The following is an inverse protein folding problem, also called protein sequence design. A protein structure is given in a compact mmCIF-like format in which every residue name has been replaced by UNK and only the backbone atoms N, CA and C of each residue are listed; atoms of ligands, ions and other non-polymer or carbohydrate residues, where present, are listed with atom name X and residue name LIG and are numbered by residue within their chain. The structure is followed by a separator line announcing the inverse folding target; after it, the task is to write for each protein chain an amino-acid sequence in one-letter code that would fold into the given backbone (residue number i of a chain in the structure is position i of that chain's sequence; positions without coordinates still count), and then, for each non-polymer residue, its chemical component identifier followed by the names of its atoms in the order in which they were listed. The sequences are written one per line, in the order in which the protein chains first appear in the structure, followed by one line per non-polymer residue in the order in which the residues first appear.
data_IF_428221133431
#
_entry.id   IF_428221133431
#
_cell.length_a   1.000
_cell.length_b   1.000
_cell.length_c   1.000
_cell.angle_alpha   90.00
_cell.angle_beta   90.00
_cell.angle_gamma   90.00
#
_symmetry.space_group_name_H-M   'P 1'
#
loop_
_entity.id
_entity.type
_entity.pdbx_description
1 polymer ?
#
# COMPACT_ATOMS: atom_id res chain seq x y z
N UNK A 1 -17.60 -13.30 31.80
CA UNK A 1 -16.36 -13.73 32.02
C UNK A 1 -15.63 -12.47 32.43
N UNK A 2 -15.22 -12.47 33.86
CA UNK A 2 -14.13 -11.51 34.43
C UNK A 2 -12.82 -11.38 33.92
N UNK A 3 -12.41 -9.42 33.08
CA UNK A 3 -11.55 -9.70 32.57
C UNK A 3 -10.36 -8.85 33.80
N UNK A 4 -9.68 -9.72 33.52
CA UNK A 4 -7.81 -9.24 34.26
C UNK A 4 -7.46 -8.03 33.56
N UNK A 5 -7.49 -6.61 34.32
CA UNK A 5 -6.48 -5.93 33.55
C UNK A 5 -4.76 -6.17 33.46
N UNK A 6 -4.80 -7.27 34.39
CA UNK A 6 -3.40 -7.30 34.07
C UNK A 6 -2.70 -7.48 31.90
N UNK A 7 -3.75 -8.27 31.72
CA UNK A 7 -3.87 -8.69 30.51
C UNK A 7 -4.44 -7.81 29.13
N UNK A 8 -4.53 -6.17 29.31
CA UNK A 8 -5.44 -5.25 29.06
C UNK A 8 -4.16 -4.67 28.49
N UNK A 9 -3.38 -4.50 26.97
CA UNK A 9 -2.22 -3.61 26.56
C UNK A 9 -2.90 -2.52 26.09
N UNK A 10 -2.64 -1.05 26.29
CA UNK A 10 -2.70 0.02 25.32
C UNK A 10 -1.98 -0.13 24.27
N UNK A 11 -2.50 0.48 22.84
CA UNK A 11 -1.41 0.69 22.28
C UNK A 11 -2.01 2.02 21.57
N UNK A 12 -1.84 2.11 20.03
CA UNK A 12 -1.64 3.30 19.24
C UNK A 12 -2.76 3.01 17.83
N UNK A 13 -3.05 2.36 17.97
CA UNK A 13 -4.03 1.60 16.80
C UNK A 13 -3.07 1.57 15.55
N UNK A 14 -1.87 1.78 15.71
CA UNK A 14 -1.27 0.85 14.52
C UNK A 14 -0.48 -0.32 14.87
N UNK A 15 0.39 -0.74 13.19
CA UNK A 15 0.78 -1.94 13.70
C UNK A 15 2.07 -2.22 14.48
N UNK A 16 3.21 -0.76 14.53
CA UNK A 16 3.65 -0.58 15.33
C UNK A 16 3.71 -1.36 17.31
N UNK A 17 2.43 -0.59 17.68
CA UNK A 17 2.22 -1.34 19.46
C UNK A 17 1.85 -2.84 18.82
N UNK A 18 1.09 -3.02 17.94
CA UNK A 18 0.83 -4.73 18.01
C UNK A 18 2.57 -5.51 17.97
N UNK A 19 3.51 -5.02 16.98
CA UNK A 19 4.84 -5.53 16.75
C UNK A 19 5.39 -5.64 18.90
N UNK A 20 5.35 -4.24 19.18
CA UNK A 20 5.85 -4.42 20.42
C UNK A 20 5.34 -5.37 21.51
N UNK A 21 4.22 -5.53 21.55
CA UNK A 21 3.43 -6.36 22.50
C UNK A 21 4.19 -7.95 21.50
N UNK A 22 3.94 -8.25 20.86
CA UNK A 22 4.25 -9.26 19.83
C UNK A 22 5.98 -9.78 20.45
N UNK A 23 6.84 -8.83 20.45
CA UNK A 23 8.34 -8.89 20.48
C UNK A 23 8.41 -9.23 21.95
N UNK A 24 7.50 -8.92 23.02
CA UNK A 24 7.39 -9.05 24.61
C UNK A 24 7.29 -10.34 25.06
N UNK A 25 6.04 -10.97 24.12
CA UNK A 25 5.90 -12.62 23.94
C UNK A 25 7.04 -12.91 23.53
N UNK A 26 7.47 -12.86 22.77
CA UNK A 26 9.13 -13.33 21.78
C UNK A 26 9.93 -13.36 23.07
N UNK A 27 10.23 -12.44 23.76
CA UNK A 27 11.29 -12.35 24.71
C UNK A 27 10.96 -13.42 26.22
N UNK A 28 10.12 -13.42 25.92
CA UNK A 28 9.40 -14.20 27.53
C UNK A 28 8.85 -12.97 28.69
N UNK A 29 8.77 -12.21 28.56
CA UNK A 29 8.44 -10.97 28.95
C UNK A 29 7.20 -11.22 29.62
N UNK A 30 6.75 -11.58 28.84
CA UNK A 30 4.90 -12.31 28.66
C UNK A 30 4.87 -13.48 28.54
N UNK A 31 4.06 -14.21 28.97
CA UNK A 31 3.19 -15.69 28.60
C UNK A 31 2.48 -15.88 27.78
N UNK A 32 2.60 -16.16 26.62
CA UNK A 32 1.75 -16.12 25.27
C UNK A 32 0.87 -17.06 26.08
N UNK A 33 -0.40 -15.88 25.49
CA UNK A 33 -1.49 -16.79 25.77
C UNK A 33 -2.68 -17.29 24.96
N UNK A 34 -3.44 -17.89 25.26
CA UNK A 34 -4.48 -18.78 24.21
C UNK A 34 -4.69 -17.78 23.11
N UNK A 35 -5.25 -16.82 23.18
CA UNK A 35 -5.88 -16.19 22.46
C UNK A 35 -5.76 -14.11 22.72
N UNK A 36 -5.33 -13.48 21.55
CA UNK A 36 -5.16 -11.82 21.72
C UNK A 36 -6.68 -11.67 20.66
N UNK A 37 -7.06 -11.13 21.29
CA UNK A 37 -7.87 -9.78 20.77
C UNK A 37 -7.30 -8.39 20.55
N UNK A 38 -7.72 -8.25 19.48
CA UNK A 38 -7.12 -6.61 18.77
C UNK A 38 -7.94 -6.03 18.58
N UNK A 39 -7.98 -4.64 19.40
CA UNK A 39 -8.50 -3.33 19.20
C UNK A 39 -8.95 -2.94 17.38
N UNK A 40 -8.22 -2.97 16.23
CA UNK A 40 -8.29 -3.29 15.20
C UNK A 40 -7.31 -4.22 14.50
N UNK A 41 -7.59 -4.26 13.47
CA UNK A 41 -6.70 -5.13 12.47
C UNK A 41 -5.12 -4.89 12.05
N UNK A 42 -4.93 -3.65 12.16
CA UNK A 42 -3.64 -3.20 12.28
C UNK A 42 -2.51 -3.36 13.09
N UNK A 43 -3.01 -3.57 14.40
CA UNK A 43 -2.46 -3.69 15.49
C UNK A 43 -2.53 -5.78 15.69
N UNK A 44 -3.56 -6.40 14.94
CA UNK A 44 -3.22 -7.64 14.76
C UNK A 44 -2.18 -7.82 13.99
N UNK A 45 -2.37 -7.32 12.49
CA UNK A 45 -1.62 -7.21 11.50
C UNK A 45 0.31 -7.18 12.26
N UNK A 46 0.27 -6.50 12.63
CA UNK A 46 1.87 -5.98 13.76
C UNK A 46 2.54 -7.32 14.23
N UNK A 47 1.06 -7.91 14.87
CA UNK A 47 1.53 -8.74 15.71
C UNK A 47 1.51 -10.18 14.79
N UNK A 48 1.32 -11.05 14.00
CA UNK A 48 1.23 -11.23 13.01
C UNK A 48 2.55 -11.71 12.38
N UNK A 49 2.69 -10.45 11.82
CA UNK A 49 4.20 -10.34 11.05
C UNK A 49 5.48 -10.67 12.22
N UNK A 50 5.34 -10.33 13.63
CA UNK A 50 6.51 -10.44 14.80
C UNK A 50 6.41 -12.15 14.68
N UNK A 51 5.51 -12.75 15.17
CA UNK A 51 5.41 -13.98 15.01
C UNK A 51 5.77 -14.96 13.89
N UNK A 52 5.13 -14.60 12.59
CA UNK A 52 5.73 -15.01 11.43
C UNK A 52 6.78 -15.12 11.35
N UNK A 53 7.82 -13.80 11.87
CA UNK A 53 9.12 -13.93 11.75
C UNK A 53 9.98 -15.04 12.60
N UNK A 54 9.75 -14.92 13.88
CA UNK A 54 9.97 -15.68 15.16
C UNK A 54 9.27 -17.00 15.23
N UNK A 55 8.50 -17.77 14.38
CA UNK A 55 7.91 -19.00 13.99
C UNK A 55 7.34 -19.00 14.65
N UNK A 56 6.39 -18.51 15.72
CA UNK A 56 5.23 -18.81 16.43
C UNK A 56 3.77 -19.14 15.60
N UNK A 57 3.39 -20.22 15.46
CA UNK A 57 2.52 -20.65 14.74
C UNK A 57 1.19 -19.80 14.76
N UNK A 58 0.12 -19.00 14.68
CA UNK A 58 -0.70 -19.06 14.34
C UNK A 58 -1.88 -19.99 13.51
N UNK A 59 -2.69 -20.21 14.00
CA UNK A 59 -3.32 -20.31 15.18
C UNK A 59 -2.81 -21.48 15.75
N UNK A 60 -1.84 -22.21 16.21
CA UNK A 60 -1.51 -23.72 16.65
C UNK A 60 -1.15 -23.00 18.10
N UNK A 61 -0.19 -21.99 18.04
CA UNK A 61 0.39 -21.81 19.34
C UNK A 61 -0.67 -20.51 20.19
N UNK A 62 -1.01 -19.49 19.17
CA UNK A 62 -2.37 -18.71 19.62
C UNK A 62 -2.94 -18.82 18.82
N UNK A 63 -4.14 -17.86 19.31
CA UNK A 63 -5.21 -17.48 18.17
C UNK A 63 -5.09 -15.73 18.12
N UNK A 64 -5.05 -15.01 16.92
CA UNK A 64 -5.46 -13.83 17.02
C UNK A 64 -6.48 -13.17 16.18
N UNK A 65 -7.64 -12.46 16.74
CA UNK A 65 -8.04 -11.84 16.42
C UNK A 65 -8.26 -10.03 16.28
N UNK A 66 -9.26 -9.94 14.99
CA UNK A 66 -9.40 -8.32 14.76
C UNK A 66 -10.31 -7.77 14.99
N UNK A 67 -10.16 -6.75 14.59
CA UNK A 67 -11.75 -5.48 14.71
C UNK A 67 -11.47 -4.51 13.54
N UNK A 68 -12.80 -4.56 12.51
CA UNK A 68 -12.86 -3.82 11.88
C UNK A 68 -12.88 -4.20 10.77
N UNK A 69 -12.40 -4.93 10.20
CA UNK A 69 -12.37 -5.60 9.00
C UNK A 69 -11.61 -4.83 7.79
N UNK A 70 -10.43 -4.44 8.02
CA UNK A 70 -9.79 -3.95 6.46
C UNK A 70 -9.56 -5.05 5.29
N UNK A 71 -9.93 -4.52 4.27
CA UNK A 71 -9.97 -5.19 3.02
C UNK A 71 -8.73 -5.68 2.30
N UNK A 72 -7.21 -5.33 3.48
CA UNK A 72 -5.72 -6.13 3.39
C UNK A 72 -5.91 -7.65 3.67
N UNK A 73 -6.48 -7.81 4.68
CA UNK A 73 -6.14 -8.98 5.02
C UNK A 73 -6.28 -10.62 3.77
N UNK A 74 -6.84 -10.00 3.06
CA UNK A 74 -6.30 -10.95 1.63
C UNK A 74 -4.61 -11.11 1.44
N UNK A 75 -4.09 -10.34 1.78
CA UNK A 75 -2.48 -9.53 1.96
C UNK A 75 -1.80 -10.88 2.91
N UNK A 76 -2.29 -11.13 3.73
CA UNK A 76 -1.90 -12.16 4.82
C UNK A 76 -2.14 -13.31 5.25
N UNK A 77 -0.81 -14.07 5.32
CA UNK A 77 -0.69 -15.20 5.79
C UNK A 77 -0.76 -15.60 7.27
N UNK A 78 -0.84 -15.90 8.32
CA UNK A 78 -2.99 -16.45 7.85
C UNK A 78 -3.69 -15.23 7.80
N UNK A 79 -4.69 -15.94 7.19
CA UNK A 79 -6.00 -15.09 6.71
C UNK A 79 -6.21 -14.82 8.15
N UNK A 80 -6.61 -13.35 8.61
CA UNK A 80 -7.04 -12.66 9.62
C UNK A 80 -8.70 -12.98 9.69
N UNK A 81 -8.99 -13.50 11.01
CA UNK A 81 -10.45 -13.42 11.49
C UNK A 81 -10.93 -12.36 12.48
N UNK A 82 -11.39 -11.26 11.58
CA UNK A 82 -12.09 -9.77 12.80
C UNK A 82 -13.70 -9.97 12.49
N UNK A 83 -13.69 -8.71 13.38
CA UNK A 83 -15.31 -8.19 13.35
C UNK A 83 -15.69 -7.43 12.39
N UNK A 84 -16.30 -7.29 11.18
CA UNK A 84 -16.69 -6.34 10.50
C UNK A 84 -17.67 -5.52 11.29
N UNK A 85 -17.41 -4.29 11.24
CA UNK A 85 -18.60 -2.94 12.07
C UNK A 85 -19.25 -2.77 11.10
N UNK A 86 -20.44 -2.56 10.86
CA UNK A 86 -21.82 -2.01 9.84
C UNK A 86 -21.57 -0.41 10.38
N UNK A 87 -20.79 -0.19 9.25
CA UNK A 87 -20.18 1.48 9.09
C UNK A 87 -21.30 2.31 8.94
N UNK A 88 -22.34 1.66 7.80
CA UNK A 88 -23.27 2.31 6.91
C UNK A 88 -24.22 2.64 8.27
N UNK A 89 -24.57 1.43 8.92
CA UNK A 89 -25.70 1.49 10.17
C UNK A 89 -25.20 2.36 11.22
N UNK A 90 -23.90 2.28 11.25
CA UNK A 90 -23.44 3.95 12.26
C UNK A 90 -23.74 5.45 11.73
N UNK A 91 -22.96 5.26 10.43
CA UNK A 91 -23.15 6.65 9.95
C UNK A 91 -24.47 7.27 9.84
N UNK A 92 -25.41 6.60 9.73
CA UNK A 92 -27.09 6.41 9.95
C UNK A 92 -27.71 6.93 11.06
N UNK A 93 -26.96 6.05 12.09
CA UNK A 93 -27.57 6.54 13.58
C UNK A 93 -26.93 7.81 13.78
N UNK A 94 -25.87 7.73 13.53
CA UNK A 94 -24.66 9.22 14.03
C UNK A 94 -25.56 11.04 13.53
N UNK A 95 -26.37 10.65 12.07
CA UNK A 95 -27.21 11.72 11.36
C UNK A 95 -28.33 11.78 11.64
N UNK A 96 -29.41 10.53 12.57
CA UNK A 96 -30.36 10.12 13.19
C UNK A 96 -30.12 11.24 14.44
N UNK A 97 -29.05 11.16 15.37
CA UNK A 97 -29.22 11.31 16.48
C UNK A 97 -28.91 13.16 16.55
N UNK A 98 -27.64 13.43 16.09
CA UNK A 98 -27.80 15.04 15.19
C UNK A 98 -28.68 15.60 15.08
N UNK A 99 -29.70 15.23 14.08
CA UNK A 99 -30.85 15.43 13.55
C UNK A 99 -32.04 16.02 14.51
N UNK A 100 -32.01 15.06 15.24
CA UNK A 100 -32.84 15.06 16.31
C UNK A 100 -32.33 15.96 17.85
N UNK A 101 -31.30 16.29 17.98
CA UNK A 101 -30.33 17.21 19.07
C UNK A 101 -30.25 18.95 18.23
N UNK A 102 -30.48 18.80 16.63
CA UNK A 102 -30.48 19.92 16.29
C UNK A 102 -32.23 21.01 15.91
N UNK A 103 -33.06 19.58 16.10
CA UNK A 103 -34.73 20.35 16.00
C UNK A 103 -34.98 20.26 17.48
N UNK A 104 -34.80 19.43 18.21
CA UNK A 104 -34.84 19.53 19.85
C UNK A 104 -36.24 18.50 19.82
N UNK A 105 -35.75 17.32 19.07
CA UNK A 105 -36.77 15.79 19.09
C UNK A 105 -36.31 15.13 19.97
N UNK A 106 -36.92 14.36 20.48
CA UNK A 106 -36.93 13.05 21.78
C UNK A 106 -35.76 12.16 20.98
N UNK A 107 -34.57 12.08 21.86
CA UNK A 107 -33.78 11.04 21.22
C UNK A 107 -34.00 9.75 21.21
N UNK A 108 -34.00 9.10 20.46
CA UNK A 108 -33.83 7.19 21.25
C UNK A 108 -32.75 6.78 21.13
N UNK A 109 -32.44 5.76 22.39
CA UNK A 109 -31.52 5.13 23.10
C UNK A 109 -30.50 4.91 21.40
N UNK A 110 -29.25 5.37 21.60
CA UNK A 110 -28.00 4.76 20.50
C UNK A 110 -28.07 3.11 20.44
N UNK A 111 -28.63 2.11 19.52
CA UNK A 111 -28.08 1.10 19.67
C UNK A 111 -27.23 0.35 18.86
N UNK A 112 -26.14 0.33 18.77
CA UNK A 112 -25.06 0.04 17.99
C UNK A 112 -25.41 -1.28 16.87
N UNK A 113 -25.50 -0.69 15.54
CA UNK A 113 -26.15 -1.83 14.63
C UNK A 113 -24.84 -2.86 14.57
N UNK A 114 -25.36 -3.75 14.32
CA UNK A 114 -24.69 -5.32 14.29
C UNK A 114 -23.97 -5.14 13.39
N UNK A 115 -22.61 -5.88 13.58
CA UNK A 115 -21.73 -6.08 12.61
C UNK A 115 -21.91 -7.40 12.43
N UNK A 116 -20.68 -8.40 11.65
CA UNK A 116 -20.71 -9.89 11.55
C UNK A 116 -19.19 -10.00 11.88
N UNK A 117 -18.79 -10.98 12.13
CA UNK A 117 -17.70 -12.04 12.70
C UNK A 117 -17.21 -12.64 10.99
N UNK A 118 -16.28 -12.02 10.47
CA UNK A 118 -15.47 -12.40 8.90
C UNK A 118 -14.38 -13.78 9.76
N UNK A 119 -14.77 -15.03 9.35
CA UNK A 119 -13.95 -16.11 9.84
C UNK A 119 -12.55 -16.06 8.88
N UNK A 120 -11.49 -16.21 9.37
CA UNK A 120 -9.98 -16.66 8.83
C UNK A 120 -9.18 -17.50 9.84
N UNK A 121 -7.75 -17.59 8.95
CA UNK A 121 -7.14 -19.01 9.44
C UNK A 121 -6.32 -18.84 10.75
N UNK A 122 -6.13 -17.41 10.85
CA UNK A 122 -5.34 -16.72 12.73
C UNK A 122 -6.32 -17.46 13.73
N UNK A 123 -7.63 -17.93 13.72
CA UNK A 123 -8.32 -18.85 14.94
C UNK A 123 -8.62 -20.00 13.98
N UNK A 124 -8.75 -21.31 14.83
CA UNK A 124 -9.17 -22.42 14.46
C UNK A 124 -10.33 -22.43 13.79
N UNK A 125 -11.17 -21.52 13.36
CA UNK A 125 -12.23 -21.81 12.72
C UNK A 125 -12.45 -21.79 11.22
N UNK A 126 -11.24 -21.57 10.47
CA UNK A 126 -11.18 -21.70 9.42
C UNK A 126 -11.34 -20.43 8.68
N UNK A 127 -11.54 -20.44 7.24
CA UNK A 127 -12.25 -19.31 6.60
C UNK A 127 -12.62 -19.88 5.94
N UNK A 128 -14.11 -19.16 5.28
CA UNK A 128 -15.43 -19.46 4.20
C UNK A 128 -14.43 -19.18 3.02
N UNK A 129 -14.38 -20.60 2.08
CA UNK A 129 -13.60 -20.04 0.84
C UNK A 129 -14.28 -19.34 -0.06
N UNK A 130 -15.82 -19.58 -0.45
CA UNK A 130 -16.27 -18.57 -0.76
C UNK A 130 -16.56 -17.21 -0.81
N UNK A 131 -16.77 -16.51 0.77
CA UNK A 131 -16.17 -15.35 1.13
C UNK A 131 -14.87 -14.73 0.65
N UNK A 132 -14.09 -15.62 0.95
CA UNK A 132 -12.56 -15.71 0.85
C UNK A 132 -12.37 -15.50 -0.94
N UNK A 133 -12.77 -16.07 -1.71
CA UNK A 133 -13.17 -15.92 -3.43
C UNK A 133 -13.76 -14.54 -3.33
N UNK A 134 -14.59 -14.23 -3.29
CA UNK A 134 -15.59 -13.27 -3.37
C UNK A 134 -14.56 -11.85 -2.99
N UNK A 135 -13.76 -11.92 -1.75
CA UNK A 135 -12.75 -11.01 -1.51
C UNK A 135 -11.73 -10.58 -2.22
N UNK A 136 -11.11 -12.02 -2.97
CA UNK A 136 -10.08 -11.64 -4.06
C UNK A 136 -10.98 -11.29 -5.46
N UNK A 137 -11.87 -11.24 -5.70
CA UNK A 137 -12.65 -10.59 -6.85
C UNK A 137 -12.70 -9.42 -6.88
N UNK A 138 -13.10 -8.94 -5.62
CA UNK A 138 -13.57 -7.44 -5.01
C UNK A 138 -12.21 -6.89 -5.46
N UNK A 139 -11.25 -7.23 -4.67
CA UNK A 139 -9.75 -6.54 -4.73
C UNK A 139 -9.30 -6.82 -6.47
N UNK A 140 -9.21 -7.61 -7.22
CA UNK A 140 -9.01 -7.47 -8.45
C UNK A 140 -10.21 -6.66 -9.20
N UNK A 141 -11.54 -6.41 -8.74
CA UNK A 141 -12.36 -5.62 -9.48
C UNK A 141 -12.01 -4.08 -9.40
N UNK A 142 -11.74 -3.92 -7.77
CA UNK A 142 -11.17 -2.45 -7.78
C UNK A 142 -9.52 -2.10 -8.05
N UNK A 143 -8.68 -3.31 -8.28
CA UNK A 143 -7.73 -2.52 -8.74
C UNK A 143 -8.07 -2.27 -10.39
N UNK A 144 -8.68 -2.80 -11.10
CA UNK A 144 -8.82 -2.97 -12.10
C UNK A 144 -9.36 -1.61 -12.78
N UNK A 145 -10.31 -1.58 -11.72
CA UNK A 145 -11.42 -0.29 -11.91
C UNK A 145 -10.65 1.01 -11.85
N UNK A 146 -9.69 1.26 -10.36
CA UNK A 146 -8.19 1.93 -10.30
C UNK A 146 -7.63 2.41 -11.60
N UNK A 147 -7.15 1.14 -11.98
CA UNK A 147 -6.20 1.35 -13.13
C UNK A 147 -6.59 2.02 -14.50
N UNK A 148 -8.09 1.49 -14.83
CA UNK A 148 -8.84 2.11 -16.03
C UNK A 148 -8.92 3.30 -15.70
N UNK A 149 -9.58 4.13 -14.50
CA UNK A 149 -9.62 5.26 -14.09
C UNK A 149 -8.17 6.27 -14.47
N UNK A 150 -7.08 5.50 -13.86
CA UNK A 150 -6.65 6.31 -14.40
C UNK A 150 -5.58 6.53 -15.59
N UNK A 151 -5.43 5.02 -16.44
CA UNK A 151 -5.38 5.15 -17.26
C UNK A 151 -5.68 5.87 -18.59
N UNK A 152 -7.05 6.26 -18.70
CA UNK A 152 -7.76 6.74 -20.12
C UNK A 152 -6.94 8.47 -19.51
N UNK A 153 -7.57 9.41 -18.08
CA UNK A 153 -7.00 10.37 -18.80
C UNK A 153 -5.29 10.72 -19.02
N UNK A 154 -4.51 9.81 -17.94
CA UNK A 154 -3.30 9.99 -18.78
C UNK A 154 -2.71 10.20 -20.12
N UNK A 155 -3.76 8.88 -20.74
CA UNK A 155 -3.71 8.34 -22.35
C UNK A 155 -3.87 9.92 -23.20
N UNK A 156 -5.11 10.31 -22.74
CA UNK A 156 -5.82 11.31 -23.06
C UNK A 156 -4.91 12.58 -23.41
N UNK A 157 -4.25 12.96 -22.29
CA UNK A 157 -3.44 14.15 -22.16
C UNK A 157 -2.00 13.61 -22.43
N UNK A 158 -1.82 12.66 -22.49
CA UNK A 158 -0.42 12.64 -22.97
C UNK A 158 -0.52 12.27 -24.91
N UNK A 159 -1.33 12.05 -25.38
CA UNK A 159 -1.54 12.17 -26.93
C UNK A 159 -1.97 13.59 -27.27
N UNK A 160 -2.16 14.29 -26.40
CA UNK A 160 -2.65 16.08 -26.79
C UNK A 160 -1.10 16.94 -26.59
N UNK A 161 0.02 16.08 -26.26
CA UNK A 161 1.37 16.75 -25.61
C UNK A 161 1.82 16.72 -27.00
N UNK A 162 2.43 18.50 -27.24
CA UNK A 162 2.80 18.97 -28.39
C UNK A 162 4.29 18.45 -28.63
N UNK A 163 4.54 18.82 -27.23
CA UNK A 163 6.52 18.90 -27.59
C UNK A 163 6.72 17.42 -26.28
N UNK A 164 8.12 17.36 -25.83
CA UNK A 164 8.95 16.29 -24.82
C UNK A 164 8.49 16.82 -23.44
N UNK A 165 8.78 18.30 -23.45
CA UNK A 165 8.40 19.10 -22.04
C UNK A 165 7.13 19.02 -21.33
N UNK A 166 6.01 19.12 -22.40
CA UNK A 166 4.50 19.12 -22.06
C UNK A 166 4.42 17.14 -21.36
N UNK A 167 5.17 16.54 -22.28
CA UNK A 167 4.61 14.85 -22.05
C UNK A 167 5.63 14.50 -20.67
N UNK A 168 6.61 15.34 -20.55
CA UNK A 168 7.36 15.10 -19.12
C UNK A 168 6.32 15.26 -18.31
N UNK A 169 6.27 16.95 -18.49
CA UNK A 169 4.87 17.19 -17.17
C UNK A 169 3.67 16.94 -16.87
N UNK A 170 3.10 16.32 -17.99
CA UNK A 170 2.22 15.44 -17.83
C UNK A 170 2.12 14.16 -17.05
N UNK A 171 3.55 13.52 -16.85
CA UNK A 171 4.03 11.97 -16.32
C UNK A 171 4.22 12.47 -15.18
N UNK A 172 5.00 14.16 -14.60
CA UNK A 172 5.04 14.24 -13.57
C UNK A 172 3.76 14.48 -12.68
N UNK A 173 2.74 15.31 -13.52
CA UNK A 173 1.66 15.57 -12.47
C UNK A 173 0.76 14.21 -12.18
N UNK A 174 0.93 12.68 -13.01
CA UNK A 174 0.56 11.51 -12.23
C UNK A 174 1.67 10.51 -11.96
N UNK A 175 2.35 10.92 -11.40
CA UNK A 175 3.48 10.28 -10.81
C UNK A 175 3.30 9.43 -9.70
N UNK A 176 2.36 10.54 -8.59
CA UNK A 176 1.99 9.53 -7.50
C UNK A 176 0.69 8.51 -7.48
N UNK A 177 1.03 7.52 -8.83
CA UNK A 177 0.29 6.26 -9.01
C UNK A 177 1.39 5.28 -9.00
N UNK A 178 2.47 5.98 -9.24
CA UNK A 178 3.85 5.07 -9.13
C UNK A 178 3.86 5.03 -7.62
N UNK A 179 3.49 3.92 -7.02
CA UNK A 179 3.67 3.51 -5.68
C UNK A 179 4.75 3.11 -5.67
N UNK A 180 5.45 3.48 -4.08
CA UNK A 180 7.10 3.23 -3.55
C UNK A 180 8.09 3.87 -4.39
N UNK A 181 8.12 4.33 -5.45
CA UNK A 181 8.99 5.19 -6.01
C UNK A 181 9.48 6.41 -5.87
N UNK A 182 10.33 6.16 -5.23
CA UNK A 182 11.50 7.69 -4.87
C UNK A 182 11.57 8.82 -5.70
N UNK A 183 12.52 8.48 -7.11
CA UNK A 183 12.23 9.21 -8.37
C UNK A 183 12.17 8.02 -9.43
N UNK A 184 12.04 9.17 -10.86
CA UNK A 184 11.27 8.87 -11.87
C UNK A 184 12.43 9.14 -12.78
N UNK A 185 13.25 8.89 -13.65
CA UNK A 185 14.12 9.46 -14.47
C UNK A 185 13.33 8.95 -16.21
N UNK A 186 14.15 9.78 -16.72
CA UNK A 186 13.42 9.97 -18.25
C UNK A 186 15.06 10.17 -18.88
N UNK A 187 15.20 8.64 -19.53
CA UNK A 187 16.84 9.21 -19.92
C UNK A 187 16.73 8.98 -22.06
N UNK A 188 16.67 10.07 -22.48
CA UNK A 188 16.72 9.29 -24.45
C UNK A 188 17.85 9.89 -24.48
N UNK A 189 18.06 9.09 -25.68
CA UNK A 189 18.98 9.38 -26.45
C UNK A 189 19.41 10.99 -26.66
N UNK A 190 20.51 11.56 -27.07
CA UNK A 190 20.05 13.04 -27.23
C UNK A 190 19.88 12.90 -28.98
N UNK A 191 19.69 12.06 -30.01
CA UNK A 191 19.39 11.70 -31.18
C UNK A 191 18.23 11.11 -31.06
N UNK A 192 17.21 11.07 -30.21
CA UNK A 192 15.91 9.84 -30.24
C UNK A 192 15.29 10.39 -31.18
N UNK A 193 15.06 11.59 -31.66
CA UNK A 193 13.78 12.24 -33.03
C UNK A 193 14.48 11.79 -34.34
N UNK A 194 16.04 11.41 -34.71
CA UNK A 194 16.31 11.15 -35.63
C UNK A 194 16.51 9.71 -35.93
N UNK A 195 15.57 9.57 -37.08
CA UNK A 195 15.39 7.63 -37.26
C UNK A 195 16.38 7.79 -38.25
N UNK A 196 17.06 7.86 -38.78
CA UNK A 196 17.98 7.96 -40.29
C UNK A 196 19.24 7.15 -39.47
N UNK A 197 19.59 8.33 -38.48
CA UNK A 197 21.24 8.48 -37.61
C UNK A 197 21.44 7.19 -36.65
N UNK A 198 22.63 6.76 -36.27
CA UNK A 198 22.79 5.20 -35.71
C UNK A 198 22.81 6.37 -33.96
N UNK A 199 21.99 5.55 -33.01
CA UNK A 199 21.71 6.16 -31.73
C UNK A 199 22.60 6.59 -30.76
N UNK A 200 22.57 8.16 -30.46
CA UNK A 200 23.36 8.39 -30.24
C UNK A 200 24.01 7.78 -28.57
N UNK A 201 25.68 7.90 -27.91
CA UNK A 201 25.85 7.41 -26.80
C UNK A 201 25.73 8.50 -25.74
N UNK A 202 25.54 9.43 -25.80
CA UNK A 202 24.80 10.44 -24.58
C UNK A 202 23.40 10.31 -25.11
N UNK A 203 23.20 10.12 -23.75
CA UNK A 203 21.51 10.23 -22.93
C UNK A 203 21.22 11.71 -22.57
N UNK A 204 20.17 12.25 -22.82
CA UNK A 204 19.70 13.14 -21.85
C UNK A 204 18.70 13.21 -20.55
N UNK A 205 19.30 12.84 -19.60
CA UNK A 205 18.83 12.43 -18.85
C UNK A 205 17.98 13.67 -17.89
N UNK A 206 16.38 13.03 -17.45
CA UNK A 206 15.20 14.24 -16.72
C UNK A 206 14.60 13.21 -15.61
N UNK A 207 14.32 14.10 -14.48
CA UNK A 207 13.67 13.68 -13.47
C UNK A 207 11.94 14.14 -13.89
N UNK A 208 11.40 13.08 -14.03
CA UNK A 208 9.38 13.70 -14.17
C UNK A 208 8.92 14.24 -12.69
N UNK A 209 9.94 14.12 -11.46
CA UNK A 209 9.22 14.34 -10.16
C UNK A 209 9.17 16.00 -10.03
N UNK A 210 8.04 16.22 -9.54
CA UNK A 210 8.02 18.25 -9.62
C UNK A 210 8.41 18.78 -8.71
N UNK A 211 9.13 18.58 -7.96
CA UNK A 211 9.66 18.94 -6.88
C UNK A 211 10.78 18.73 -6.48
N UNK A 212 11.62 18.21 -7.81
CA UNK A 212 13.06 18.52 -7.90
C UNK A 212 13.81 18.91 -9.18
N UNK A 213 14.48 19.09 -9.53
CA UNK A 213 15.33 19.74 -10.57
C UNK A 213 14.79 19.11 -11.59
N UNK A 214 14.43 19.54 -12.42
CA UNK A 214 13.78 18.77 -14.04
C UNK A 214 14.92 18.93 -15.25
N UNK A 215 15.82 19.65 -14.73
CA UNK A 215 16.77 20.59 -15.84
C UNK A 215 17.59 19.24 -16.56
N UNK A 216 17.90 19.15 -18.00
CA UNK A 216 18.37 17.85 -17.94
C UNK A 216 19.57 17.94 -18.44
N UNK A 217 20.45 16.22 -18.02
CA UNK A 217 21.71 16.29 -17.42
C UNK A 217 21.83 15.09 -19.22
N UNK A 218 23.21 15.92 -19.47
CA UNK A 218 23.40 15.04 -20.33
C UNK A 218 24.39 13.97 -20.08
N UNK A 219 24.80 13.02 -20.44
CA UNK A 219 25.60 11.27 -19.66
C UNK A 219 25.39 10.46 -20.64
N UNK A 220 27.25 10.34 -20.62
CA UNK A 220 27.14 8.76 -21.43
C UNK A 220 26.66 7.50 -20.81
N UNK A 221 25.94 6.96 -21.59
CA UNK A 221 24.96 5.89 -21.49
C UNK A 221 25.60 4.90 -21.13
N UNK A 222 26.61 4.58 -20.68
CA UNK A 222 27.65 4.00 -20.09
C UNK A 222 27.77 3.96 -18.78
N UNK A 223 27.63 5.23 -18.66
CA UNK A 223 27.61 6.13 -16.81
C UNK A 223 26.56 6.45 -16.35
N UNK A 224 25.31 6.02 -16.98
CA UNK A 224 23.74 6.52 -16.47
C UNK A 224 23.91 5.73 -14.90
N UNK A 225 24.34 4.62 -15.04
CA UNK A 225 24.09 3.41 -13.63
C UNK A 225 25.01 3.77 -13.00
N UNK A 226 26.51 4.84 -12.73
CA UNK A 226 26.94 4.89 -11.92
C UNK A 226 26.66 6.57 -11.38
N UNK A 227 26.12 7.61 -11.84
CA UNK A 227 25.78 8.72 -12.21
C UNK A 227 23.85 8.70 -11.55
N UNK A 228 23.18 8.04 -11.48
CA UNK A 228 21.75 7.73 -10.92
C UNK A 228 22.29 7.12 -9.66
N UNK A 229 23.18 6.50 -9.36
CA UNK A 229 23.54 5.51 -8.18
C UNK A 229 24.53 6.54 -6.50
N UNK A 230 24.78 8.16 -7.37
CA UNK A 230 25.51 8.82 -6.54
C UNK A 230 24.86 9.04 -5.49
N UNK A 231 24.40 8.54 -4.39
CA UNK A 231 24.07 8.97 -3.14
C UNK A 231 24.46 7.95 -1.82
N UNK A 232 24.28 8.78 -0.73
CA UNK A 232 24.07 8.29 0.44
C UNK A 232 23.78 7.42 0.93
N UNK A 233 22.24 6.89 0.48
CA UNK A 233 21.40 6.13 1.05
C UNK A 233 21.49 5.04 -0.55
N UNK A 234 21.50 3.57 0.01
CA UNK A 234 21.37 2.81 -0.70
C UNK A 234 19.80 3.16 -1.08
N UNK A 235 19.66 2.42 -2.43
CA UNK A 235 18.42 2.30 -3.48
C UNK A 235 18.51 1.49 -4.31
N UNK A 236 17.18 1.01 -4.74
CA UNK A 236 17.25 -0.21 -6.03
C UNK A 236 16.97 0.79 -6.94
N UNK A 237 17.55 0.07 -8.32
CA UNK A 237 17.36 1.31 -9.42
C UNK A 237 16.40 0.10 -10.34
N UNK A 238 15.48 0.28 -11.15
CA UNK A 238 14.75 0.10 -12.40
C UNK A 238 15.22 -0.12 -13.89
N UNK A 239 15.74 -0.13 -14.38
CA UNK A 239 16.29 0.30 -15.87
C UNK A 239 15.18 -0.33 -16.70
N UNK A 240 14.03 0.31 -17.63
CA UNK A 240 12.80 -0.15 -18.39
C UNK A 240 13.23 0.57 -19.94
N UNK A 241 13.93 -0.65 -20.97
CA UNK A 241 14.51 0.26 -22.41
C UNK A 241 12.56 0.77 -23.07
N UNK A 242 13.40 1.88 -23.60
CA UNK A 242 12.28 2.54 -24.18
C UNK A 242 12.23 2.01 -25.55
N UNK A 243 11.26 1.28 -26.07
CA UNK A 243 11.72 1.03 -27.68
C UNK A 243 10.47 1.42 -28.68
N UNK A 244 11.05 1.29 -29.78
CA UNK A 244 9.58 2.36 -30.69
C UNK A 244 10.28 0.82 -31.94
N UNK A 245 9.20 -0.40 -32.09
CA UNK A 245 9.63 -1.05 -33.33
C UNK A 245 11.07 -1.82 -32.89
N UNK A 246 11.93 -1.87 -33.51
CA UNK A 246 13.01 -2.40 -33.44
C UNK A 246 14.47 -1.29 -32.80
N UNK A 247 14.08 -0.05 -32.68
CA UNK A 247 14.91 1.10 -32.03
C UNK A 247 14.33 1.54 -30.77
N UNK A 248 15.28 1.40 -29.95
CA UNK A 248 15.67 1.59 -28.36
C UNK A 248 16.44 3.13 -28.49
N UNK A 249 15.58 3.73 -28.08
CA UNK A 249 15.73 5.04 -28.17
C UNK A 249 15.79 5.89 -26.61
N UNK A 250 15.99 4.97 -25.58
CA UNK A 250 16.31 5.40 -24.29
C UNK A 250 15.81 4.34 -23.17
N UNK A 251 15.74 5.03 -22.04
CA UNK A 251 15.35 4.02 -20.94
C UNK A 251 14.63 5.01 -19.85
N UNK A 252 13.57 4.28 -19.25
CA UNK A 252 12.91 4.71 -17.98
C UNK A 252 13.79 4.35 -16.51
N UNK A 253 14.01 4.91 -16.14
CA UNK A 253 14.49 4.33 -14.68
C UNK A 253 14.08 4.82 -13.53
N UNK A 254 13.56 3.91 -12.80
CA UNK A 254 12.61 4.03 -11.04
C UNK A 254 14.00 3.85 -10.44
N UNK A 255 13.85 4.84 -9.59
CA UNK A 255 14.58 4.77 -7.69
C UNK A 255 13.75 4.40 -6.92
N UNK A 256 13.63 3.43 -6.36
CA UNK A 256 12.98 2.96 -4.85
C UNK A 256 14.18 2.89 -3.70
N UNK A 257 13.54 3.72 -2.72
CA UNK A 257 14.13 3.92 -1.37
C UNK A 257 14.09 1.89 -1.15
N UNK A 258 15.18 1.50 -0.07
CA UNK A 258 15.10 0.36 0.40
C UNK A 258 13.56 0.80 1.22
N UNK A 259 12.63 -0.06 0.89
CA UNK A 259 11.66 0.04 2.18
C UNK A 259 12.07 -0.46 3.17
N UNK A 260 11.90 0.61 4.37
CA UNK A 260 12.12 0.57 6.24
C UNK A 260 11.13 -0.93 5.78
N UNK A 261 11.43 -1.85 6.54
CA UNK A 261 10.85 -3.39 6.79
C UNK A 261 9.47 -3.11 7.14
N UNK A 262 8.76 -2.72 6.69
CA UNK A 262 7.39 -2.55 6.74
C UNK A 262 6.75 -4.33 7.56
#
# INVERSE_FOLDING_TARGET
IAVDESRIFYGTFWMDSGKELAQRYIKGELKLPQAIVCANDYMAYGILDEFAKNNISVPEQVTVVGYEYIRRRTLYSPLLTTYQRNREGLGVSAVKILHAKLNGLPEEPFIPPSGILVHGDSCPCGHDTAQYMAELDAEKTKRDFEFWNLFTPVDQELTQSQNLNEFIGILGKYHWHVRSVYNIFICLASNWYDTDAPMSNVVSCRTIMPWLDTTPKDIDKLDIAEILSQGEIPAVYYFTPLFFSDRMFGHVVLKYDIPDTY
#
